data_IF_037088849975
#
_entry.id   IF_037088849975
#
_cell.length_a   1.000
_cell.length_b   1.000
_cell.length_c   1.000
_cell.angle_alpha   90.00
_cell.angle_beta   90.00
_cell.angle_gamma   90.00
#
_symmetry.space_group_name_H-M   'P 1'
#
loop_
_entity.id
_entity.type
_entity.pdbx_description
1 polymer ?
#
# COMPACT_ATOMS: atom_id res chain seq x y z
N UNK A 1 25.46 22.19 5.79
CA UNK A 1 25.05 22.21 5.68
C UNK A 1 25.01 20.62 6.11
N UNK A 2 24.71 20.11 5.73
CA UNK A 2 23.49 19.23 6.20
C UNK A 2 24.57 17.73 5.91
N UNK A 3 25.15 17.17 7.22
CA UNK A 3 25.88 16.41 7.20
C UNK A 3 24.96 15.33 6.19
N UNK A 4 25.57 14.49 5.17
CA UNK A 4 25.34 13.41 4.32
C UNK A 4 25.38 12.45 5.31
N UNK A 5 26.20 12.27 6.20
CA UNK A 5 25.94 11.05 6.94
C UNK A 5 24.89 10.93 8.17
N UNK A 6 24.08 11.18 8.10
CA UNK A 6 22.53 11.16 8.52
C UNK A 6 22.88 9.61 8.84
N UNK A 7 22.67 9.06 10.43
CA UNK A 7 22.80 7.34 10.55
C UNK A 7 21.82 7.11 10.62
N UNK A 8 20.83 7.28 10.06
CA UNK A 8 19.54 7.03 9.32
C UNK A 8 19.87 6.46 8.04
N UNK A 9 20.51 7.15 7.15
CA UNK A 9 21.09 6.73 6.16
C UNK A 9 21.96 6.10 5.82
N UNK A 10 22.82 5.92 7.05
CA UNK A 10 24.16 4.50 7.12
C UNK A 10 23.49 3.90 7.61
N UNK A 11 22.69 2.91 7.93
CA UNK A 11 21.91 1.69 7.95
C UNK A 11 21.40 1.19 7.26
N UNK A 12 21.12 2.03 6.12
CA UNK A 12 20.27 1.46 4.53
C UNK A 12 21.47 0.69 4.20
N UNK A 13 21.53 -0.37 3.92
CA UNK A 13 22.34 -1.38 3.20
C UNK A 13 21.58 -1.09 1.39
N UNK A 14 22.23 -0.22 0.78
CA UNK A 14 21.73 -0.44 -0.83
C UNK A 14 21.58 -1.47 -2.02
N UNK A 15 21.89 -2.77 -0.75
CA UNK A 15 21.67 -4.44 -1.28
C UNK A 15 20.85 -4.72 -0.87
N UNK A 16 20.13 -4.42 0.41
CA UNK A 16 19.21 -5.12 0.85
C UNK A 16 17.94 -4.75 0.39
N UNK A 17 17.16 -5.81 -0.07
CA UNK A 17 16.11 -5.83 -1.13
C UNK A 17 14.79 -4.86 0.20
N UNK A 18 14.06 -4.49 -0.29
CA UNK A 18 12.93 -3.55 0.53
C UNK A 18 11.82 -4.64 0.71
N UNK A 19 11.69 -4.55 2.21
CA UNK A 19 10.82 -5.53 3.27
C UNK A 19 9.75 -5.08 2.39
N UNK A 20 8.34 -5.84 1.91
CA UNK A 20 7.42 -5.52 1.46
C UNK A 20 6.25 -6.10 2.41
N UNK A 21 5.24 -5.80 2.53
CA UNK A 21 3.94 -6.35 3.18
C UNK A 21 2.86 -6.25 2.13
N UNK A 22 2.11 -6.81 1.55
CA UNK A 22 0.86 -6.70 1.06
C UNK A 22 -0.76 -6.96 1.43
N UNK A 23 -1.66 -5.84 0.97
CA UNK A 23 -2.78 -6.38 2.30
C UNK A 23 -3.73 -6.56 0.45
N UNK A 24 -4.22 -7.42 0.39
CA UNK A 24 -5.85 -7.07 0.28
C UNK A 24 -6.71 -6.64 0.76
N UNK A 25 -7.81 -5.77 0.48
CA UNK A 25 -8.80 -5.80 0.79
C UNK A 25 -9.99 -6.15 0.06
N UNK A 26 -10.68 -7.11 0.35
CA UNK A 26 -11.87 -7.59 -0.18
C UNK A 26 -12.54 -8.20 0.32
N UNK A 27 -14.43 -8.08 0.38
CA UNK A 27 -14.77 -8.96 1.59
C UNK A 27 -14.82 -10.21 0.53
N UNK A 28 -15.02 -10.63 -0.67
CA UNK A 28 -15.27 -11.80 -1.10
C UNK A 28 -14.09 -12.36 -1.11
N UNK A 29 -12.70 -11.69 -1.71
CA UNK A 29 -11.27 -12.50 -0.98
C UNK A 29 -11.38 -13.37 0.34
N UNK A 30 -12.02 -12.45 1.26
CA UNK A 30 -11.84 -12.64 2.76
C UNK A 30 -12.31 -14.16 3.00
N UNK A 31 -13.67 -13.96 2.68
CA UNK A 31 -14.60 -15.22 2.81
C UNK A 31 -14.19 -16.10 1.79
N UNK A 32 -13.31 -16.24 0.76
CA UNK A 32 -12.82 -17.63 -0.54
C UNK A 32 -13.47 -17.53 -1.61
N UNK A 33 -14.34 -16.57 -1.59
CA UNK A 33 -15.35 -16.39 -2.59
C UNK A 33 -15.17 -15.70 -3.79
N UNK A 34 -13.30 -15.36 -4.03
CA UNK A 34 -12.59 -15.21 -5.27
C UNK A 34 -11.33 -15.40 -4.91
N UNK A 35 -11.12 -15.67 -6.29
CA UNK A 35 -9.22 -15.63 -6.45
C UNK A 35 -8.78 -14.22 -6.23
N UNK A 36 -7.38 -14.27 -5.29
CA UNK A 36 -6.84 -12.83 -5.29
C UNK A 36 -5.70 -12.48 -6.71
N UNK A 37 -6.66 -12.57 -7.46
CA UNK A 37 -5.44 -11.94 -8.55
C UNK A 37 -4.52 -10.72 -8.75
N UNK A 38 -5.11 -10.01 -8.03
CA UNK A 38 -3.79 -8.47 -7.28
C UNK A 38 -3.27 -8.78 -6.90
N UNK A 39 -3.15 -9.47 -5.55
CA UNK A 39 -2.37 -9.92 -5.05
C UNK A 39 -1.33 -10.76 -5.06
N UNK A 40 -1.76 -11.95 -6.21
CA UNK A 40 -0.77 -12.38 -6.52
C UNK A 40 -0.36 -11.59 -7.89
N UNK A 41 -0.41 -10.68 -7.94
CA UNK A 41 0.44 -9.75 -8.97
C UNK A 41 1.29 -8.81 -8.42
N UNK A 42 0.65 -8.37 -7.47
CA UNK A 42 1.71 -7.39 -6.76
C UNK A 42 3.01 -8.53 -6.04
N UNK A 43 2.62 -9.83 -5.62
CA UNK A 43 4.11 -10.34 -5.01
C UNK A 43 4.78 -10.79 -6.34
N UNK A 44 4.47 -10.91 -7.21
CA UNK A 44 5.06 -11.06 -8.69
C UNK A 44 5.86 -9.78 -8.41
N UNK A 45 5.32 -8.67 -8.89
CA UNK A 45 5.92 -7.36 -9.02
C UNK A 45 6.94 -6.77 -7.41
N UNK A 46 6.55 -7.27 -6.98
CA UNK A 46 7.33 -7.04 -5.53
C UNK A 46 9.09 -7.20 -5.94
N UNK A 47 8.73 -8.49 -6.10
CA UNK A 47 10.44 -8.99 -7.03
C UNK A 47 11.31 -7.97 -7.66
N UNK A 48 10.39 -7.34 -8.47
CA UNK A 48 11.25 -6.40 -9.41
C UNK A 48 11.85 -5.46 -8.65
N UNK A 49 10.97 -4.92 -7.88
CA UNK A 49 11.26 -3.54 -6.68
C UNK A 49 12.92 -3.30 -6.76
N UNK A 50 14.16 -4.35 -6.33
CA UNK A 50 13.85 -5.49 -5.95
C UNK A 50 13.39 -5.38 -4.48
N UNK A 51 12.21 -6.58 -4.51
CA UNK A 51 11.39 -6.31 -2.78
C UNK A 51 11.44 -7.96 -2.38
N UNK A 52 11.42 -8.08 -1.17
CA UNK A 52 11.28 -9.33 -0.47
C UNK A 52 9.83 -8.96 -0.08
N UNK A 53 8.75 -10.07 -0.22
CA UNK A 53 7.71 -9.85 0.39
C UNK A 53 7.85 -10.99 2.10
N UNK A 54 7.62 -9.90 3.22
CA UNK A 54 7.25 -10.58 4.37
C UNK A 54 6.50 -10.44 4.89
N UNK A 55 5.25 -10.20 3.99
CA UNK A 55 4.16 -10.29 4.90
C UNK A 55 2.38 -10.15 3.52
N UNK A 56 1.56 -11.16 3.74
CA UNK A 56 0.31 -10.96 2.86
C UNK A 56 -0.28 -11.46 3.72
N UNK A 57 -2.03 -10.63 3.38
CA UNK A 57 -2.82 -11.11 4.14
C UNK A 57 -4.12 -10.44 3.27
N UNK A 58 -5.43 -11.16 2.99
CA UNK A 58 -6.62 -10.67 2.73
C UNK A 58 -7.49 -10.38 3.85
N UNK A 59 -8.00 -9.16 3.78
CA UNK A 59 -8.80 -8.75 4.47
C UNK A 59 -10.12 -8.25 4.04
N UNK A 60 -11.14 -8.34 4.62
CA UNK A 60 -12.47 -7.94 4.73
C UNK A 60 -12.54 -6.02 4.38
N UNK A 61 -13.12 -5.52 3.91
CA UNK A 61 -13.42 -4.05 3.64
C UNK A 61 -13.79 -3.37 5.01
N UNK A 62 -12.77 -3.50 5.89
CA UNK A 62 -13.78 -2.61 7.43
C UNK A 62 -12.73 -2.13 8.12
N UNK A 63 -12.66 -1.06 8.24
CA UNK A 63 -12.14 0.44 8.39
C UNK A 63 -11.15 -0.01 9.53
N UNK A 64 -11.89 -0.30 10.28
CA UNK A 64 -11.21 -0.66 11.77
C UNK A 64 -10.21 -1.32 12.04
N UNK A 65 -10.77 -2.36 10.88
CA UNK A 65 -9.70 -4.16 11.03
C UNK A 65 -8.41 -3.46 9.95
N UNK A 66 -8.63 -2.42 8.67
CA UNK A 66 -7.57 -2.45 8.07
C UNK A 66 -6.82 -1.16 9.41
N UNK A 67 -6.84 0.14 10.08
CA UNK A 67 -6.09 0.51 10.24
C UNK A 67 -5.29 -0.31 11.22
N UNK A 68 -5.95 -1.02 12.25
CA UNK A 68 -5.24 -1.90 13.25
C UNK A 68 -3.81 -2.50 12.53
N UNK A 69 -4.15 -2.81 11.03
CA UNK A 69 -3.50 -3.99 10.93
C UNK A 69 -2.16 -2.80 10.10
N UNK A 70 -2.14 -1.74 9.10
CA UNK A 70 -1.47 -0.52 8.88
C UNK A 70 -0.63 -0.80 10.01
N UNK A 71 -0.98 -0.10 11.43
CA UNK A 71 -0.48 0.31 12.19
C UNK A 71 0.72 -0.62 13.38
N UNK A 72 -0.29 -1.69 12.88
CA UNK A 72 1.06 -3.17 13.33
C UNK A 72 2.07 -2.87 12.89
N UNK A 73 1.54 -3.55 11.44
CA UNK A 73 2.71 -3.18 10.52
C UNK A 73 4.16 -2.21 10.66
N UNK A 74 3.58 -0.86 10.41
CA UNK A 74 4.41 -0.20 10.64
C UNK A 74 5.15 0.36 11.62
N UNK A 75 4.26 0.02 12.49
CA UNK A 75 4.70 0.25 14.40
C UNK A 75 6.10 -0.94 14.54
N UNK A 76 6.25 -2.05 13.92
CA UNK A 76 7.14 -2.81 14.43
C UNK A 76 8.52 -2.63 13.38
N UNK A 77 8.38 -1.49 12.37
CA UNK A 77 9.94 -0.52 12.05
C UNK A 77 10.56 -2.15 11.50
N UNK A 78 9.81 -3.05 10.74
CA UNK A 78 10.88 -4.19 9.65
C UNK A 78 9.86 -4.47 8.34
N UNK A 79 9.48 -3.37 8.28
CA UNK A 79 8.77 -3.01 6.65
C UNK A 79 8.86 -2.16 6.15
N UNK A 80 10.13 -1.59 4.85
CA UNK A 80 9.93 -0.23 4.15
C UNK A 80 8.73 -0.22 3.53
N UNK A 81 7.75 -0.82 2.89
CA UNK A 81 6.42 -0.40 2.36
C UNK A 81 5.49 -1.60 2.46
N UNK A 82 4.19 -1.17 2.33
CA UNK A 82 2.84 -1.75 2.73
C UNK A 82 2.09 -1.34 1.34
N UNK A 83 1.91 -2.14 0.26
CA UNK A 83 0.93 -2.26 -0.64
C UNK A 83 -0.37 -2.85 -0.24
N UNK A 84 -1.00 -1.56 -0.45
CA UNK A 84 -2.68 -2.63 -0.23
C UNK A 84 -3.07 -2.62 -1.40
N UNK A 85 -4.36 -3.36 -2.00
CA UNK A 85 -5.09 -3.31 -3.25
C UNK A 85 -6.54 -3.84 -3.03
N UNK A 86 -7.20 -3.06 -3.65
CA UNK A 86 -8.79 -2.83 -3.24
C UNK A 86 -9.37 -1.83 -2.15
N UNK A 87 -10.60 -1.33 -2.45
CA UNK A 87 -11.33 -0.78 -1.29
C UNK A 87 -11.07 0.87 -1.29
N UNK A 88 -10.32 1.33 -3.08
CA UNK A 88 -10.18 2.43 -3.36
C UNK A 88 -11.70 3.78 -3.94
N UNK A 89 -12.16 2.74 -4.20
CA UNK A 89 -13.65 3.29 -5.37
C UNK A 89 -14.41 4.04 -4.15
N UNK A 90 -15.67 4.41 -4.78
CA UNK A 90 -17.14 5.09 -3.79
C UNK A 90 -17.94 4.42 -3.39
N UNK A 91 -17.73 3.44 -3.31
CA UNK A 91 -19.05 2.10 -2.42
C UNK A 91 -18.68 2.64 -1.22
N UNK A 92 -19.49 2.65 -0.22
CA UNK A 92 -19.79 2.17 0.98
C UNK A 92 -19.02 1.56 1.59
N UNK A 93 -18.09 0.35 0.91
CA UNK A 93 -17.54 -0.41 1.56
C UNK A 93 -16.22 -0.34 0.95
N UNK A 94 -15.79 0.59 -0.07
CA UNK A 94 -14.57 1.24 -0.16
C UNK A 94 -13.89 2.51 0.87
N UNK A 95 -13.11 1.85 1.98
CA UNK A 95 -12.77 2.38 2.93
C UNK A 95 -11.29 2.48 3.26
N UNK A 96 -10.46 1.93 2.35
CA UNK A 96 -8.87 1.84 1.96
C UNK A 96 -8.50 2.92 2.13
N UNK A 97 -9.17 3.80 1.35
CA UNK A 97 -8.27 5.46 1.87
C UNK A 97 -8.81 6.45 2.83
N UNK A 98 -9.60 5.95 3.44
CA UNK A 98 -10.11 6.50 4.89
C UNK A 98 -9.39 6.28 6.01
N UNK A 99 -9.21 4.88 6.23
CA UNK A 99 -8.48 3.52 6.91
C UNK A 99 -7.05 4.18 6.83
N UNK A 100 -6.92 4.36 5.70
CA UNK A 100 -5.14 5.45 5.72
C UNK A 100 -5.05 6.34 6.39
N UNK A 101 -5.67 7.18 5.55
CA UNK A 101 -5.79 8.63 6.52
C UNK A 101 -5.70 8.74 8.01
N UNK A 102 -6.14 7.58 8.30
CA UNK A 102 -6.03 7.93 10.34
C UNK A 102 -4.77 7.12 10.17
N UNK A 103 -4.39 6.10 9.52
CA UNK A 103 -2.76 6.17 9.86
C UNK A 103 -1.32 6.26 9.76
N UNK A 104 -1.54 7.21 8.85
CA UNK A 104 -0.50 7.78 8.22
C UNK A 104 0.12 9.27 9.02
N UNK A 105 1.34 9.58 9.20
CA UNK A 105 1.58 10.46 9.93
C UNK A 105 2.14 11.84 8.93
N UNK A 106 1.84 11.92 7.49
CA UNK A 106 1.98 12.70 6.44
C UNK A 106 1.90 11.99 5.26
N UNK A 107 0.66 12.79 4.82
CA UNK A 107 0.70 11.90 3.09
C UNK A 107 1.28 12.57 2.16
N UNK A 108 1.73 11.94 0.99
CA UNK A 108 2.09 12.50 -0.21
C UNK A 108 1.35 12.30 -1.66
N UNK A 109 0.79 13.42 -1.25
CA UNK A 109 -0.25 13.52 -2.32
C UNK A 109 -0.03 13.65 -3.82
N UNK A 110 1.33 14.02 -4.27
CA UNK A 110 1.96 13.98 -5.69
C UNK A 110 2.28 12.51 -5.81
N UNK A 111 2.22 11.49 -5.06
CA UNK A 111 2.59 9.72 -5.40
C UNK A 111 0.96 9.69 -6.11
N UNK A 112 0.16 9.53 -5.31
CA UNK A 112 -1.16 8.96 -5.70
C UNK A 112 -1.83 10.26 -6.67
N UNK A 113 -1.46 11.50 -6.98
CA UNK A 113 -1.78 11.99 -8.19
C UNK A 113 -1.04 11.38 -9.69
N UNK A 114 0.31 11.00 -9.81
CA UNK A 114 1.00 10.38 -10.49
C UNK A 114 0.50 9.18 -10.59
N UNK A 115 0.28 8.29 -9.73
CA UNK A 115 -0.50 7.09 -10.20
C UNK A 115 -1.69 7.41 -10.79
N UNK A 116 -2.59 8.17 -10.36
CA UNK A 116 -4.06 8.63 -11.26
C UNK A 116 -3.54 9.00 -12.66
N UNK A 117 -2.83 9.96 -12.54
CA UNK A 117 -2.52 10.61 -14.33
C UNK A 117 -2.03 9.46 -14.91
N UNK A 118 -1.04 8.22 -14.56
CA UNK A 118 -0.65 7.00 -15.63
C UNK A 118 -1.81 6.39 -15.76
N UNK A 119 -2.88 5.83 -14.75
CA UNK A 119 -3.98 5.62 -15.21
C UNK A 119 -4.91 5.70 -15.74
N UNK A 120 -4.90 6.93 -15.61
CA UNK A 120 -5.77 7.56 -16.88
C UNK A 120 -5.53 7.34 -18.08
N UNK A 121 -4.19 7.15 -18.83
CA UNK A 121 -4.05 6.50 -20.18
C UNK A 121 -4.73 5.88 -20.64
N UNK A 122 -5.13 4.67 -19.48
CA UNK A 122 -5.41 3.22 -20.02
C UNK A 122 -6.88 3.71 -19.70
N UNK A 123 -7.89 3.87 -18.67
CA UNK A 123 -9.00 4.26 -18.27
C UNK A 123 -9.82 5.36 -17.68
N UNK A 124 -10.44 6.15 -17.77
CA UNK A 124 -10.98 7.52 -17.02
C UNK A 124 -11.70 7.08 -16.11
N UNK A 125 -12.06 5.81 -15.76
CA UNK A 125 -12.31 5.35 -14.30
C UNK A 125 -11.11 5.68 -13.32
N UNK A 126 -9.57 5.68 -13.66
CA UNK A 126 -8.71 6.32 -12.91
C UNK A 126 -8.93 7.66 -11.85
N UNK A 127 -9.77 8.32 -12.41
CA UNK A 127 -10.32 9.71 -11.49
C UNK A 127 -11.25 9.47 -10.72
N UNK A 128 -11.40 8.68 -10.35
CA UNK A 128 -12.91 7.95 -9.00
C UNK A 128 -11.85 7.14 -8.34
N UNK A 129 -10.43 6.88 -8.42
CA UNK A 129 -9.75 6.64 -7.43
C UNK A 129 -9.15 7.58 -6.19
N UNK A 130 -9.95 7.02 -4.91
CA UNK A 130 -9.43 8.06 -3.80
C UNK A 130 -8.09 7.89 -3.18
N UNK A 131 -7.46 6.63 -3.83
CA UNK A 131 -6.45 5.98 -3.62
C UNK A 131 -5.30 7.30 -2.81
N UNK A 132 -4.65 7.31 -1.51
CA UNK A 132 -3.58 7.49 -0.99
C UNK A 132 -2.64 7.04 -0.78
N UNK A 133 -1.03 7.43 -0.72
CA UNK A 133 -0.10 7.67 -0.40
C UNK A 133 0.37 8.20 0.84
N UNK A 134 1.28 7.75 1.79
CA UNK A 134 1.58 8.52 2.83
C UNK A 134 2.45 7.33 3.69
N UNK A 135 4.00 8.30 4.50
CA UNK A 135 4.49 7.77 5.52
C UNK A 135 3.61 7.44 7.16
N UNK A 136 4.05 6.37 7.40
CA UNK A 136 3.66 6.09 9.19
C UNK A 136 5.47 6.16 9.26
N UNK A 137 5.97 6.34 10.34
CA UNK A 137 7.00 6.71 10.64
C UNK A 137 8.19 6.42 9.48
N UNK A 138 8.45 4.69 9.68
CA UNK A 138 9.79 4.64 8.31
C UNK A 138 9.12 3.73 7.23
N UNK A 139 7.46 3.59 7.23
CA UNK A 139 7.33 2.43 6.04
C UNK A 139 6.17 3.36 5.60
N UNK A 140 6.63 3.73 4.02
CA UNK A 140 5.69 3.89 2.86
C UNK A 140 4.62 3.45 2.82
N UNK A 141 3.23 3.79 2.68
CA UNK A 141 1.87 2.88 2.54
C UNK A 141 1.19 3.55 1.43
N UNK A 142 1.16 2.49 0.60
CA UNK A 142 0.56 2.98 -1.34
C UNK A 142 -0.30 2.17 -0.89
N UNK A 143 -1.59 3.17 -1.37
CA UNK A 143 -3.07 2.07 -2.13
C UNK A 143 -2.93 1.96 -3.41
N UNK A 144 -3.39 0.79 -3.91
CA UNK A 144 -3.77 0.48 -5.32
C UNK A 144 -4.91 0.06 -5.33
N UNK A 145 -5.51 0.57 -6.46
CA UNK A 145 -6.78 -0.15 -7.13
C UNK A 145 -6.68 -1.46 -7.15
N UNK A 146 -8.28 -2.38 -6.62
CA UNK A 146 -8.58 -3.66 -7.25
C UNK A 146 -8.38 -4.35 -8.22
N UNK A 147 -8.18 -3.70 -9.39
CA UNK A 147 -8.56 -3.70 -10.84
C UNK A 147 -6.97 -4.35 -10.93
N UNK A 148 -6.08 -5.91 -11.77
CA UNK A 148 -4.58 -5.85 -12.04
C UNK A 148 -4.50 -5.21 -13.13
N UNK A 149 -5.52 -3.99 -14.05
CA UNK A 149 -5.16 -3.45 -15.19
C UNK A 149 -4.56 -2.35 -14.64
#
# INVERSE_FOLDING_TARGET
MLSHDNPQNVSADPKRPYRVAVLTLSDKGAEGRRDDESGRLLKEMVRDLPGELIFYKVLPDEAGLIEAILREIADRGDVDLILTTGGTGLSPRDVTPDATLRVIDREIPGMAEAMRASSMKKTPRAMVSRAVCGIRKQTLIINLPGSPR
#
